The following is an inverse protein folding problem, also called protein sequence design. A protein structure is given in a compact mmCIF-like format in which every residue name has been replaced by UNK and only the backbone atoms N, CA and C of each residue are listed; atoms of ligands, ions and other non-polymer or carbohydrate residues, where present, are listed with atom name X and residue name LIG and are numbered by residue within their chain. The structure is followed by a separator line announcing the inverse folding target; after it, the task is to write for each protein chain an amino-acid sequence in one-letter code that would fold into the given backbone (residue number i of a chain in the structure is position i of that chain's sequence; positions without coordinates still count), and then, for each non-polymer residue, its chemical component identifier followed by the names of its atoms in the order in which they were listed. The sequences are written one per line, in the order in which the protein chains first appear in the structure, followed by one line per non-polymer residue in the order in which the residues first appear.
data_IF_193186582221
#
_entry.id   IF_193186582221
#
_cell.length_a   1.000
_cell.length_b   1.000
_cell.length_c   1.000
_cell.angle_alpha   90.00
_cell.angle_beta   90.00
_cell.angle_gamma   90.00
#
_symmetry.space_group_name_H-M   'P 1'
#
loop_
_entity.id
_entity.type
_entity.pdbx_description
1 polymer ?
#
# COMPACT_ATOMS: atom_id res chain seq x y z
N UNK A 1 -11.48 35.58 -8.43
CA UNK A 1 -11.27 35.18 -9.21
C UNK A 1 -9.67 34.55 -8.35
N UNK A 2 -9.81 33.34 -7.85
CA UNK A 2 -8.91 32.70 -7.05
C UNK A 2 -7.88 31.92 -7.48
N UNK A 3 -6.34 33.03 -7.65
CA UNK A 3 -5.52 32.46 -8.18
C UNK A 3 -5.03 31.04 -7.02
N UNK A 4 -5.85 29.91 -8.04
CA UNK A 4 -5.08 28.56 -7.29
C UNK A 4 -3.44 28.49 -7.59
N UNK A 5 -2.52 28.31 -6.44
CA UNK A 5 -1.57 27.82 -6.24
C UNK A 5 -0.82 27.30 -7.07
N UNK A 6 0.09 27.48 -8.07
CA UNK A 6 0.47 26.40 -9.07
C UNK A 6 1.21 24.91 -7.85
N UNK A 7 0.90 24.07 -7.88
CA UNK A 7 1.16 22.83 -7.60
C UNK A 7 2.63 22.86 -7.09
N UNK A 8 3.38 23.11 -6.20
CA UNK A 8 4.85 22.79 -6.11
C UNK A 8 5.74 21.47 -5.96
N UNK A 9 6.12 21.34 -7.59
CA UNK A 9 7.47 19.99 -7.47
C UNK A 9 7.75 19.45 -6.63
N UNK A 10 8.37 18.33 -6.22
CA UNK A 10 9.00 18.35 -5.05
C UNK A 10 10.23 17.15 -5.53
N UNK A 11 11.23 18.01 -6.77
CA UNK A 11 12.34 17.11 -6.70
C UNK A 11 13.02 16.26 -5.54
N UNK A 12 13.23 15.00 -5.60
CA UNK A 12 13.98 14.30 -4.54
C UNK A 12 12.93 13.17 -3.81
N UNK A 13 11.92 13.33 -4.21
CA UNK A 13 10.74 12.06 -3.24
C UNK A 13 10.91 10.84 -4.36
N UNK A 14 11.43 10.51 -4.89
CA UNK A 14 11.14 9.49 -6.08
C UNK A 14 12.43 8.95 -6.28
N UNK A 15 12.97 8.18 -6.13
CA UNK A 15 14.50 7.68 -6.36
C UNK A 15 14.39 6.86 -7.95
N UNK A 16 14.72 7.21 -9.19
CA UNK A 16 14.76 6.40 -10.51
C UNK A 16 15.81 6.01 -10.77
N UNK A 17 16.09 4.15 -10.38
CA UNK A 17 17.19 3.68 -10.98
C UNK A 17 16.56 3.24 -12.35
N UNK A 18 17.66 3.40 -13.53
CA UNK A 18 17.96 2.70 -14.39
C UNK A 18 19.18 2.64 -14.99
N UNK A 19 19.57 1.22 -15.75
CA UNK A 19 21.01 1.39 -16.00
C UNK A 19 21.42 2.47 -17.61
N UNK A 20 20.22 3.22 -18.10
CA UNK A 20 20.01 4.05 -19.20
C UNK A 20 19.36 5.20 -19.10
N UNK A 21 20.11 6.19 -19.68
CA UNK A 21 19.71 7.82 -19.77
C UNK A 21 18.27 7.17 -20.24
N UNK A 22 17.25 8.35 -20.68
CA UNK A 22 16.16 8.96 -21.59
C UNK A 22 16.74 9.37 -23.26
N UNK A 23 16.45 8.63 -24.26
CA UNK A 23 17.04 8.57 -25.63
C UNK A 23 15.99 8.65 -26.38
N UNK A 24 16.25 8.92 -27.49
CA UNK A 24 15.57 9.62 -28.82
C UNK A 24 14.26 10.55 -28.38
N UNK A 25 13.21 10.32 -28.72
CA UNK A 25 12.28 11.75 -28.31
C UNK A 25 11.45 11.73 -26.90
N UNK A 26 12.09 10.68 -25.94
CA UNK A 26 11.53 10.52 -24.55
C UNK A 26 12.11 11.75 -24.05
N UNK A 27 13.60 12.36 -23.68
CA UNK A 27 13.52 13.62 -22.94
C UNK A 27 12.44 14.88 -22.95
N UNK A 28 12.28 15.15 -24.73
CA UNK A 28 11.17 16.28 -24.85
C UNK A 28 9.79 15.98 -24.38
N UNK A 29 9.33 14.28 -24.86
CA UNK A 29 8.56 13.79 -24.37
C UNK A 29 7.98 14.34 -22.69
N UNK A 30 9.27 14.12 -21.99
CA UNK A 30 9.39 13.83 -20.22
C UNK A 30 9.18 15.77 -19.70
N UNK A 31 9.82 16.70 -20.73
CA UNK A 31 10.02 17.71 -20.08
C UNK A 31 8.30 18.31 -20.62
N UNK A 32 8.30 18.16 -21.78
CA UNK A 32 6.53 18.48 -21.98
C UNK A 32 5.36 17.89 -20.73
N UNK A 33 5.66 17.10 -20.69
CA UNK A 33 4.58 16.45 -19.63
C UNK A 33 5.05 17.38 -18.02
N UNK A 34 5.93 17.01 -17.74
CA UNK A 34 6.90 17.98 -16.59
C UNK A 34 6.11 19.28 -16.77
N UNK A 35 6.18 20.13 -17.86
CA UNK A 35 6.18 21.29 -17.60
C UNK A 35 4.20 21.39 -17.60
N UNK A 36 3.75 20.98 -18.42
CA UNK A 36 1.93 20.62 -18.26
C UNK A 36 1.81 20.75 -17.28
N UNK A 37 2.16 19.46 -16.22
CA UNK A 37 1.59 19.09 -14.90
C UNK A 37 2.50 20.49 -13.99
N UNK A 38 3.17 21.61 -13.95
CA UNK A 38 3.66 22.38 -13.48
C UNK A 38 2.77 24.02 -13.51
N UNK A 39 2.48 23.99 -14.72
CA UNK A 39 1.31 24.93 -15.47
C UNK A 39 0.11 24.70 -14.70
N UNK A 40 -0.38 23.19 -14.54
CA UNK A 40 -1.47 22.44 -13.64
C UNK A 40 -2.74 22.31 -15.04
N UNK A 41 -2.04 21.70 -16.38
CA UNK A 41 -2.86 21.03 -16.90
C UNK A 41 -3.27 19.82 -15.76
N UNK A 42 -5.14 20.15 -15.64
CA UNK A 42 -5.37 18.58 -16.16
C UNK A 42 -5.63 17.47 -16.66
N UNK A 43 -5.03 17.81 -17.81
CA UNK A 43 -5.19 16.33 -18.78
C UNK A 43 -3.90 16.77 -19.80
N UNK A 44 -3.31 15.38 -19.85
CA UNK A 44 -2.31 15.37 -20.90
C UNK A 44 -2.77 14.20 -21.64
N UNK A 45 -1.48 13.99 -22.83
CA UNK A 45 -1.58 12.78 -23.47
C UNK A 45 -0.46 12.62 -24.50
N UNK A 46 0.21 11.23 -23.65
CA UNK A 46 1.48 10.67 -24.42
C UNK A 46 1.11 9.83 -25.31
N UNK A 47 1.31 10.55 -26.37
CA UNK A 47 1.40 9.89 -27.56
C UNK A 47 2.38 8.86 -28.29
N UNK A 48 2.70 7.76 -27.04
CA UNK A 48 3.90 6.84 -27.97
C UNK A 48 3.61 5.47 -28.28
N UNK A 49 4.00 5.46 -29.79
CA UNK A 49 4.25 3.84 -30.37
C UNK A 49 4.79 3.00 -29.21
N UNK A 50 4.11 1.76 -29.89
CA UNK A 50 4.99 0.23 -29.19
C UNK A 50 6.18 0.11 -29.18
N UNK A 51 6.88 -0.10 -28.27
CA UNK A 51 8.29 -0.11 -27.97
C UNK A 51 9.28 1.22 -27.82
N UNK A 52 8.87 2.51 -27.85
CA UNK A 52 9.24 3.72 -27.82
C UNK A 52 9.73 3.81 -25.64
N UNK A 53 9.46 2.93 -25.12
CA UNK A 53 9.66 2.54 -23.51
C UNK A 53 8.50 3.78 -23.02
N UNK A 54 7.44 4.01 -22.87
CA UNK A 54 6.39 4.56 -22.17
C UNK A 54 6.51 4.62 -21.15
N UNK A 55 6.34 3.42 -20.39
CA UNK A 55 6.88 3.27 -18.71
C UNK A 55 8.11 3.86 -18.01
N UNK A 56 8.88 3.87 -19.20
CA UNK A 56 10.51 4.44 -18.54
C UNK A 56 10.35 6.21 -18.45
N UNK A 57 9.72 6.44 -19.54
CA UNK A 57 9.00 8.00 -19.80
C UNK A 57 8.03 8.21 -18.71
N UNK A 58 7.07 7.75 -18.58
CA UNK A 58 6.25 8.05 -17.10
C UNK A 58 7.27 7.59 -16.11
N UNK A 59 8.03 6.51 -15.77
CA UNK A 59 8.73 6.91 -14.51
C UNK A 59 9.89 7.99 -14.06
N UNK A 60 10.12 8.32 -15.50
CA UNK A 60 10.82 9.88 -15.41
C UNK A 60 10.21 11.01 -15.30
N UNK A 61 8.94 10.88 -15.74
CA UNK A 61 7.71 12.28 -15.45
C UNK A 61 7.43 11.87 -13.97
N UNK A 62 6.95 11.07 -13.44
CA UNK A 62 6.85 10.78 -11.80
C UNK A 62 7.92 11.20 -10.60
N UNK A 63 9.31 10.86 -11.19
CA UNK A 63 10.72 11.21 -10.60
C UNK A 63 10.41 12.76 -10.65
N UNK A 64 10.36 13.27 -11.46
CA UNK A 64 10.33 14.88 -11.59
C UNK A 64 9.74 15.80 -11.00
N UNK A 65 8.42 15.34 -10.85
CA UNK A 65 7.09 15.78 -10.33
C UNK A 65 7.24 15.93 -8.62
N UNK A 66 7.30 14.21 -8.73
CA UNK A 66 7.39 14.16 -7.07
C UNK A 66 6.37 13.98 -6.12
N UNK A 67 5.12 13.33 -6.82
CA UNK A 67 4.09 13.00 -6.52
C UNK A 67 3.11 11.78 -6.45
N UNK A 68 2.93 11.44 -5.11
CA UNK A 68 2.04 9.91 -5.23
C UNK A 68 0.92 9.86 -6.55
N UNK A 69 1.30 9.21 -6.69
CA UNK A 69 0.89 8.52 -8.34
C UNK A 69 -0.19 7.14 -8.45
N UNK A 70 -1.58 6.94 -9.10
CA UNK A 70 -2.26 6.33 -9.68
C UNK A 70 -2.18 5.97 -10.89
N UNK A 71 -1.62 4.46 -11.47
CA UNK A 71 -1.46 3.79 -12.43
C UNK A 71 -2.50 2.99 -12.72
N UNK A 72 -3.51 3.33 -13.24
CA UNK A 72 -4.75 2.74 -14.38
C UNK A 72 -4.67 1.47 -14.93
N UNK A 73 -4.70 0.46 -15.03
CA UNK A 73 -4.55 -0.81 -15.85
C UNK A 73 -6.11 -1.25 -16.20
N UNK A 74 -6.30 -1.29 -17.50
CA UNK A 74 -7.84 -2.07 -17.88
C UNK A 74 -7.73 -3.30 -17.39
N UNK A 75 -6.78 -4.70 -17.17
CA UNK A 75 -6.39 -5.68 -16.95
C UNK A 75 -5.52 -6.09 -16.44
N UNK A 76 -5.52 -7.45 -15.11
CA UNK A 76 -4.69 -7.66 -14.30
C UNK A 76 -3.42 -7.91 -14.98
N UNK A 77 -3.13 -8.80 -15.86
CA UNK A 77 -1.90 -8.72 -16.55
C UNK A 77 -0.92 -7.72 -16.91
N UNK A 78 -1.82 -6.65 -17.90
CA UNK A 78 -0.83 -5.31 -17.87
C UNK A 78 -0.55 -4.80 -16.33
N UNK A 79 -1.21 -4.68 -15.41
CA UNK A 79 -1.22 -4.57 -14.02
C UNK A 79 0.66 -4.82 -13.28
N UNK A 80 0.30 -6.27 -13.29
CA UNK A 80 1.14 -7.06 -13.16
C UNK A 80 3.05 -6.41 -13.99
N UNK A 81 2.54 -6.50 -14.68
CA UNK A 81 3.87 -5.72 -15.97
C UNK A 81 4.31 -4.49 -15.32
N UNK A 82 3.26 -3.81 -15.46
CA UNK A 82 3.66 -2.30 -14.80
C UNK A 82 4.09 -2.44 -13.27
N UNK A 83 3.49 -2.69 -12.55
CA UNK A 83 3.78 -3.22 -10.95
C UNK A 83 5.13 -3.40 -10.73
N UNK A 84 5.78 -4.48 -11.87
CA UNK A 84 6.78 -5.26 -11.87
C UNK A 84 8.20 -4.16 -12.63
N UNK A 85 7.77 -3.69 -13.46
CA UNK A 85 8.83 -2.69 -13.98
C UNK A 85 8.68 -1.37 -13.30
N UNK A 86 7.65 -0.86 -12.63
CA UNK A 86 7.68 -0.06 -11.75
C UNK A 86 8.77 -0.27 -10.24
N UNK A 87 8.38 -0.98 -9.79
CA UNK A 87 9.52 -1.71 -8.47
C UNK A 87 11.18 -1.65 -8.69
N UNK A 88 11.20 -2.09 -10.57
CA UNK A 88 12.60 -2.18 -10.90
C UNK A 88 13.10 -0.51 -10.73
N UNK A 89 12.46 0.26 -11.29
CA UNK A 89 12.65 1.25 -11.74
C UNK A 89 12.94 2.24 -10.21
N UNK A 90 11.84 1.83 -9.19
CA UNK A 90 11.61 2.59 -8.19
C UNK A 90 12.08 1.36 -6.64
N UNK A 91 12.90 0.98 -6.96
CA UNK A 91 13.65 0.02 -5.59
C UNK A 91 13.43 0.23 -4.05
N UNK A 92 13.42 1.78 -3.96
CA UNK A 92 14.07 2.96 -2.79
C UNK A 92 12.31 3.32 -2.51
N UNK A 93 11.61 3.44 -3.21
CA UNK A 93 10.22 3.67 -3.03
C UNK A 93 8.77 3.02 -2.94
N UNK A 94 7.92 3.15 -2.59
CA UNK A 94 6.45 2.62 -1.92
C UNK A 94 5.87 2.04 -3.62
N UNK A 95 6.06 1.15 -4.31
CA UNK A 95 5.46 0.69 -5.27
C UNK A 95 4.31 -0.41 -4.93
N UNK A 96 3.21 -0.07 -4.85
CA UNK A 96 2.29 -0.98 -4.74
C UNK A 96 1.25 -1.36 -5.63
N UNK A 97 0.42 -2.48 -5.38
CA UNK A 97 -0.61 -3.57 -6.57
C UNK A 97 -1.60 -3.34 -5.99
N UNK A 98 -2.78 -2.80 -6.14
CA UNK A 98 -4.09 -2.67 -6.09
C UNK A 98 -5.14 -3.34 -7.22
N UNK A 99 -5.66 -4.96 -6.86
CA UNK A 99 -6.32 -5.28 -7.79
C UNK A 99 -7.65 -5.87 -7.40
N UNK A 100 -8.45 -6.81 -8.08
CA UNK A 100 -9.46 -7.35 -6.99
C UNK A 100 -8.72 -8.74 -6.44
N UNK A 101 -8.65 -8.65 -5.80
CA UNK A 101 -8.55 -9.76 -4.28
C UNK A 101 -9.21 -11.09 -4.77
N UNK A 102 -9.83 -11.15 -5.68
CA UNK A 102 -10.93 -12.47 -5.44
C UNK A 102 -10.27 -12.89 -6.86
N UNK A 103 -9.87 -13.88 -6.49
CA UNK A 103 -9.16 -15.23 -7.72
C UNK A 103 -10.82 -15.42 -8.50
N UNK A 104 -11.72 -16.09 -7.89
CA UNK A 104 -13.39 -16.54 -8.40
C UNK A 104 -14.40 -15.64 -7.63
N UNK A 105 -14.89 -14.95 -8.60
CA UNK A 105 -16.10 -14.23 -8.05
C UNK A 105 -17.32 -14.26 -8.99
N UNK A 106 -18.19 -14.76 -8.04
CA UNK A 106 -19.98 -14.59 -8.62
C UNK A 106 -20.45 -14.10 -7.24
N UNK A 107 -21.31 -13.02 -8.61
CA UNK A 107 -22.23 -11.57 -8.02
C UNK A 107 -23.48 -12.34 -7.32
N UNK A 108 -23.93 -11.87 -6.46
CA UNK A 108 -25.66 -12.34 -6.19
C UNK A 108 -26.30 -11.81 -7.28
N UNK A 109 -27.20 -12.68 -8.11
CA UNK A 109 -27.86 -12.34 -9.20
C UNK A 109 -29.74 -12.85 -9.08
N UNK A 110 -30.49 -11.92 -9.55
CA UNK A 110 -31.60 -13.34 -9.62
C UNK A 110 -32.39 -12.62 -11.41
N UNK A 111 -32.42 -14.19 -11.76
CA UNK A 111 -32.78 -14.39 -13.52
C UNK A 111 -34.10 -14.37 -13.46
N UNK A 112 -35.30 -12.93 -13.55
CA UNK A 112 -36.65 -13.27 -13.62
C UNK A 112 -37.25 -14.00 -14.29
N UNK A 113 -36.82 -14.48 -16.01
CA UNK A 113 -36.89 -15.16 -16.81
C UNK A 113 -37.23 -16.91 -16.46
N UNK A 114 -36.43 -16.88 -15.45
CA UNK A 114 -36.13 -18.34 -15.43
C UNK A 114 -36.64 -18.53 -13.32
N UNK A 115 -37.06 -17.47 -12.96
CA UNK A 115 -37.10 -18.24 -11.81
C UNK A 115 -36.17 -18.44 -11.07
N UNK A 116 -35.01 -18.16 -11.35
CA UNK A 116 -33.51 -18.54 -10.60
C UNK A 116 -32.27 -17.83 -10.02
N UNK A 117 -32.25 -18.37 -8.62
CA UNK A 117 -31.50 -16.95 -8.04
C UNK A 117 -30.01 -18.19 -7.55
N UNK A 118 -29.08 -16.86 -8.18
CA UNK A 118 -27.93 -17.48 -7.67
C UNK A 118 -27.09 -16.51 -6.62
N UNK A 119 -26.90 -17.61 -5.74
CA UNK A 119 -26.21 -16.79 -4.59
C UNK A 119 -24.46 -16.28 -4.96
N UNK A 120 -24.37 -15.51 -3.77
CA UNK A 120 -22.94 -14.90 -4.18
C UNK A 120 -21.85 -16.72 -3.82
N UNK A 121 -20.96 -16.24 -4.12
CA UNK A 121 -19.71 -17.24 -4.60
C UNK A 121 -18.53 -16.52 -4.77
N UNK A 122 -17.51 -16.38 -3.64
CA UNK A 122 -16.30 -16.38 -3.86
C UNK A 122 -14.88 -16.56 -3.45
N UNK A 123 -13.65 -16.53 -3.84
CA UNK A 123 -12.88 -16.90 -3.23
C UNK A 123 -11.71 -16.06 -3.08
N UNK A 124 -10.83 -15.94 -2.00
CA UNK A 124 -10.33 -15.07 -2.07
C UNK A 124 -8.83 -15.29 -2.12
N UNK A 125 -7.89 -14.00 -2.55
CA UNK A 125 -6.46 -14.58 -2.64
C UNK A 125 -5.58 -13.60 -1.57
N UNK A 126 -5.37 -13.78 -0.83
CA UNK A 126 -4.68 -13.56 0.45
C UNK A 126 -3.55 -12.88 0.51
N UNK A 127 -2.96 -12.67 -0.97
CA UNK A 127 -2.14 -12.33 -1.08
C UNK A 127 -2.05 -10.80 -1.62
N UNK A 128 -2.77 -11.04 -2.63
CA UNK A 128 -3.67 -9.52 -3.41
C UNK A 128 -4.26 -8.64 -2.41
N UNK A 129 -5.31 -9.46 -1.43
CA UNK A 129 -5.45 -8.83 -0.40
C UNK A 129 -4.40 -8.29 0.75
N UNK A 130 -3.60 -8.82 0.95
CA UNK A 130 -1.96 -8.23 1.50
C UNK A 130 -1.78 -6.65 0.61
N UNK A 131 -1.67 -7.07 -0.43
CA UNK A 131 -1.00 -6.15 -1.38
C UNK A 131 -2.20 -5.00 -1.32
N UNK A 132 -2.88 -4.77 -0.93
CA UNK A 132 -4.11 -3.80 -1.46
C UNK A 132 -3.90 -3.03 0.30
N UNK A 133 -4.07 -3.76 1.21
CA UNK A 133 -3.58 -3.49 2.74
C UNK A 133 -2.45 -2.86 2.26
N UNK A 134 -1.20 -3.49 1.80
CA UNK A 134 -0.14 -2.20 2.37
C UNK A 134 -0.14 -1.25 0.94
N UNK A 135 -0.80 -1.14 0.43
CA UNK A 135 -1.38 -0.02 -0.60
C UNK A 135 -2.26 0.79 0.40
N UNK A 136 -2.59 0.70 0.83
CA UNK A 136 -3.72 1.89 1.69
C UNK A 136 -2.83 2.65 2.90
N UNK A 137 -2.66 1.65 3.53
CA UNK A 137 -1.50 1.80 4.38
C UNK A 137 0.05 2.57 4.22
N UNK A 138 0.47 2.91 3.05
CA UNK A 138 1.13 3.24 2.50
C UNK A 138 0.94 4.82 1.94
N UNK A 139 -0.10 4.74 1.74
CA UNK A 139 -1.15 6.24 1.36
C UNK A 139 -1.17 7.03 2.73
N UNK A 140 -1.26 6.52 3.45
CA UNK A 140 -1.06 6.81 5.07
C UNK A 140 -0.13 7.30 5.36
N UNK A 141 1.50 6.58 5.34
CA UNK A 141 2.46 7.06 5.83
C UNK A 141 3.61 7.89 5.07
N UNK A 142 3.17 7.27 3.76
CA UNK A 142 4.21 8.40 3.20
C UNK A 142 3.70 8.81 1.56
N UNK A 143 4.58 9.38 1.24
CA UNK A 143 4.63 9.99 -0.22
C UNK A 143 4.73 9.83 -1.69
N UNK A 144 5.81 9.28 -1.28
CA UNK A 144 6.69 8.61 -2.50
C UNK A 144 5.61 7.38 -2.82
N UNK A 145 4.31 7.27 -2.92
CA UNK A 145 3.47 5.89 -3.67
C UNK A 145 3.56 6.18 -4.63
N UNK A 146 3.68 4.97 -5.53
CA UNK A 146 3.04 4.42 -6.49
C UNK A 146 2.26 3.30 -6.54
N UNK A 147 0.99 3.21 -6.63
CA UNK A 147 -0.42 2.54 -6.77
C UNK A 147 -0.61 1.91 -8.24
N UNK A 148 -0.29 0.72 -8.75
CA UNK A 148 -0.65 0.23 -9.87
C UNK A 148 -2.00 -0.53 -9.61
N UNK A 149 -3.03 -0.22 -10.44
CA UNK A 149 -4.85 -0.71 -10.10
C UNK A 149 -4.96 -1.12 -11.08
N UNK A 150 -5.88 -1.74 -10.91
CA UNK A 150 -7.28 -2.19 -12.07
C UNK A 150 -8.53 -1.07 -11.49
N UNK A 151 -9.72 -1.62 -12.56
CA UNK A 151 -11.04 -0.29 -11.78
C UNK A 151 -11.85 -1.18 -10.35
N UNK A 152 -10.67 -1.52 -9.79
CA UNK A 152 -11.48 -2.32 -8.24
C UNK A 152 -10.89 -0.55 -7.25
N UNK A 153 -9.95 0.47 -8.33
CA UNK A 153 -9.79 1.49 -7.20
C UNK A 153 -10.79 2.63 -7.40
N UNK A 154 -12.16 2.36 -7.94
CA UNK A 154 -13.45 3.04 -7.97
C UNK A 154 -14.34 1.89 -7.50
N UNK A 155 -13.67 1.21 -6.80
CA UNK A 155 -14.98 0.64 -5.70
C UNK A 155 -15.02 1.18 -4.46
N UNK A 156 -15.54 1.03 -3.49
CA UNK A 156 -16.09 1.44 -2.30
C UNK A 156 -15.01 0.78 -1.34
N UNK A 157 -14.00 2.04 -0.49
CA UNK A 157 -13.52 1.58 0.50
C UNK A 157 -13.86 2.46 1.30
N UNK A 158 -13.56 2.55 3.32
CA UNK A 158 -13.96 2.81 4.15
C UNK A 158 -13.42 4.45 4.08
N UNK A 159 -13.53 4.87 4.89
CA UNK A 159 -13.18 6.48 5.04
C UNK A 159 -11.49 6.59 5.26
N UNK A 160 -10.77 6.92 4.56
CA UNK A 160 -9.80 8.03 4.52
C UNK A 160 -8.97 8.40 5.99
N UNK A 161 -10.45 9.23 6.46
CA UNK A 161 -10.24 9.73 7.66
C UNK A 161 -10.21 8.83 8.68
N UNK A 162 -11.08 8.10 9.17
CA UNK A 162 -11.38 6.77 9.62
C UNK A 162 -10.48 6.11 10.11
N UNK A 163 -9.94 5.44 8.54
CA UNK A 163 -8.44 4.41 8.67
C UNK A 163 -7.13 4.90 9.07
N UNK A 164 -7.35 6.68 8.81
CA UNK A 164 -5.75 7.31 9.97
C UNK A 164 -6.72 7.63 11.29
N UNK A 165 -7.78 7.95 11.64
CA UNK A 165 -7.59 8.01 13.13
C UNK A 165 -7.96 6.22 13.71
N UNK A 166 -7.68 5.32 12.91
CA UNK A 166 -7.49 4.06 13.98
C UNK A 166 -6.03 3.35 13.99
N UNK A 167 -5.31 4.35 13.23
CA UNK A 167 -3.63 3.92 13.38
C UNK A 167 -2.76 4.01 14.63
N UNK A 168 -2.51 2.86 15.26
CA UNK A 168 -2.09 2.75 16.57
C UNK A 168 -0.38 2.91 16.56
N UNK A 169 0.02 3.97 16.92
CA UNK A 169 1.29 4.17 17.12
C UNK A 169 1.63 3.48 18.64
N UNK A 170 2.96 2.90 19.08
CA UNK A 170 4.24 2.41 19.24
C UNK A 170 4.94 2.68 19.72
N UNK A 171 5.75 3.29 21.15
CA UNK A 171 7.01 3.75 21.10
C UNK A 171 8.08 3.00 22.33
N UNK A 172 8.93 3.17 22.17
CA UNK A 172 9.82 2.84 22.82
C UNK A 172 9.90 3.78 24.28
N UNK A 173 9.60 3.38 25.90
CA UNK A 173 9.66 4.01 27.26
C UNK A 173 8.26 4.75 26.90
N UNK A 174 7.24 4.48 25.90
CA UNK A 174 5.58 5.20 26.59
C UNK A 174 4.96 4.25 27.23
N UNK A 175 4.24 4.92 28.14
CA UNK A 175 3.17 3.83 29.44
C UNK A 175 2.32 4.09 28.61
N UNK A 176 2.04 2.18 28.47
CA UNK A 176 1.19 1.56 27.54
C UNK A 176 0.96 -0.09 28.19
N UNK A 177 -0.46 -0.45 28.87
CA UNK A 177 -0.13 -1.56 29.78
C UNK A 177 -0.29 -2.50 28.17
N UNK A 178 -0.13 -3.86 28.60
CA UNK A 178 -0.13 -4.66 27.84
C UNK A 178 -2.06 -4.85 27.38
N UNK A 179 -2.81 -5.08 28.37
CA UNK A 179 -4.17 -5.31 27.93
C UNK A 179 -4.96 -4.51 27.17
N UNK A 180 -4.06 -2.71 27.71
CA UNK A 180 -4.25 -1.23 26.53
C UNK A 180 -3.98 -1.81 25.12
N UNK A 181 -3.01 -2.43 24.82
CA UNK A 181 -2.48 -2.88 23.76
C UNK A 181 -3.79 -3.85 22.56
N UNK A 182 -3.98 -4.83 23.31
CA UNK A 182 -4.69 -5.98 23.08
C UNK A 182 -5.81 -4.67 22.89
N UNK A 183 -6.72 -4.36 23.81
CA UNK A 183 -8.02 -3.92 23.56
C UNK A 183 -7.74 -2.91 22.13
N UNK A 184 -7.12 -2.29 21.87
CA UNK A 184 -6.40 -1.59 20.59
C UNK A 184 -6.84 -2.35 19.15
N UNK A 185 -5.73 -3.28 19.62
CA UNK A 185 -5.53 -4.50 18.14
C UNK A 185 -7.03 -4.95 17.61
N UNK A 186 -7.31 -5.35 19.05
CA UNK A 186 -8.92 -5.74 18.65
C UNK A 186 -10.26 -4.86 18.04
N UNK A 187 -9.80 -3.80 18.57
CA UNK A 187 -10.22 -2.65 18.08
C UNK A 187 -10.10 -2.27 16.32
N UNK A 188 -9.16 -2.42 16.13
CA UNK A 188 -8.51 -2.38 14.93
C UNK A 188 -8.68 -3.77 13.90
N UNK A 189 -9.06 -4.69 13.97
CA UNK A 189 -9.51 -6.16 13.41
C UNK A 189 -8.45 -7.03 13.28
N UNK A 190 -7.79 -6.70 14.43
CA UNK A 190 -6.44 -8.23 14.68
C UNK A 190 -7.23 -9.18 15.66
N UNK A 191 -6.78 -10.06 15.49
CA UNK A 191 -7.63 -11.55 16.01
C UNK A 191 -6.32 -12.02 16.94
N UNK A 192 -6.42 -12.27 18.01
CA UNK A 192 -5.70 -12.64 19.18
C UNK A 192 -5.79 -14.48 18.69
N UNK A 193 -4.20 -15.21 19.04
CA UNK A 193 -4.28 -16.41 18.47
C UNK A 193 -2.84 -17.36 19.21
N UNK A 194 -3.10 -17.70 20.22
CA UNK A 194 -2.15 -18.28 20.97
C UNK A 194 -1.22 -19.32 20.95
N UNK A 195 -2.15 -20.22 19.35
CA UNK A 195 -1.47 -21.07 19.13
C UNK A 195 -0.42 -20.76 17.66
N UNK A 196 -0.77 -20.51 16.97
CA UNK A 196 -0.09 -19.84 15.75
C UNK A 196 0.16 -18.29 15.23
N UNK A 197 1.09 -18.21 15.12
CA UNK A 197 1.34 -16.67 14.66
C UNK A 197 0.96 -16.35 13.19
N UNK A 198 -0.20 -16.15 12.45
CA UNK A 198 -0.47 -15.65 11.57
C UNK A 198 -0.79 -13.93 10.93
N UNK A 199 -1.03 -14.01 9.62
CA UNK A 199 -1.31 -12.65 9.29
C UNK A 199 -2.41 -12.44 9.71
N UNK A 200 -2.49 -10.79 10.14
CA UNK A 200 -3.57 -9.78 10.81
C UNK A 200 -3.73 -10.70 12.13
N UNK A 201 -2.97 -11.23 12.64
CA UNK A 201 -3.04 -11.64 13.89
C UNK A 201 -2.44 -11.47 14.83
N UNK A 202 -2.17 -11.66 16.74
CA UNK A 202 -0.95 -11.35 18.01
C UNK A 202 -1.10 -12.50 18.21
N UNK A 203 -0.05 -12.83 19.31
CA UNK A 203 0.21 -13.73 19.91
C UNK A 203 0.40 -12.85 21.44
N UNK A 204 0.04 -13.02 22.84
CA UNK A 204 0.88 -12.72 23.99
C UNK A 204 1.12 -14.18 24.48
N UNK A 205 2.77 -13.91 24.99
CA UNK A 205 3.79 -14.78 25.93
C UNK A 205 4.68 -14.34 26.65
N UNK A 206 4.00 -14.11 28.15
CA UNK A 206 4.23 -13.73 29.24
C UNK A 206 4.13 -11.79 28.98
N UNK A 207 5.19 -10.81 29.24
CA UNK A 207 5.50 -9.84 28.70
C UNK A 207 5.76 -8.99 27.41
N UNK A 208 5.84 -10.45 26.42
CA UNK A 208 6.02 -10.33 25.02
C UNK A 208 4.77 -10.33 24.31
N UNK A 209 4.43 -9.39 23.38
CA UNK A 209 2.93 -8.98 22.15
C UNK A 209 4.11 -9.88 20.67
N UNK A 210 3.95 -10.70 20.21
CA UNK A 210 4.27 -11.19 19.01
C UNK A 210 2.96 -10.62 18.00
N UNK A 211 3.18 -9.52 17.01
CA UNK A 211 2.10 -9.28 16.00
C UNK A 211 2.18 -9.40 14.54
N UNK A 212 1.79 -9.60 13.69
CA UNK A 212 1.82 -10.18 12.52
C UNK A 212 1.06 -9.00 11.56
N UNK A 213 1.16 -7.80 11.14
CA UNK A 213 0.02 -7.07 10.36
C UNK A 213 0.16 -8.00 9.12
N UNK A 214 -1.24 -7.71 8.41
CA UNK A 214 -2.00 -8.39 7.47
C UNK A 214 -1.12 -7.61 6.06
N UNK A 215 -0.56 -6.40 6.08
CA UNK A 215 0.22 -6.09 5.50
C UNK A 215 1.33 -6.19 5.18
N UNK A 216 2.30 -6.68 6.05
CA UNK A 216 3.28 -6.80 6.39
C UNK A 216 4.15 -8.45 6.16
N UNK A 217 5.22 -8.49 5.51
CA UNK A 217 6.30 -9.87 5.46
C UNK A 217 6.49 -10.41 6.61
N UNK A 218 7.24 -9.25 7.52
CA UNK A 218 7.13 -9.08 8.76
C UNK A 218 6.57 -9.20 9.85
N UNK A 219 6.56 -9.70 11.06
CA UNK A 219 5.87 -9.84 12.15
C UNK A 219 7.06 -8.04 13.59
N UNK A 220 6.08 -8.14 14.30
CA UNK A 220 6.87 -7.09 15.21
C UNK A 220 6.59 -7.45 16.42
N UNK A 221 7.40 -7.47 17.11
CA UNK A 221 7.76 -8.40 18.65
C UNK A 221 7.62 -7.19 19.43
N UNK A 222 6.90 -6.81 20.57
CA UNK A 222 6.66 -5.63 21.49
C UNK A 222 7.00 -6.32 22.72
N UNK A 223 7.95 -6.14 23.71
CA UNK A 223 8.09 -6.16 24.82
C UNK A 223 8.15 -5.51 25.88
N UNK A 224 7.25 -5.83 27.13
CA UNK A 224 7.12 -5.12 27.97
C UNK A 224 7.62 -4.55 29.29
N UNK A 225 8.02 -3.86 30.23
CA UNK A 225 8.68 -3.82 31.31
C UNK A 225 7.44 -3.45 32.65
N UNK A 226 6.52 -4.22 32.92
CA UNK A 226 5.26 -3.70 33.51
C UNK A 226 4.29 -2.78 32.69
N UNK A 227 3.98 -1.70 32.88
CA UNK A 227 3.19 -1.01 31.62
C UNK A 227 3.81 0.02 30.86
N UNK A 228 5.11 -0.61 30.59
CA UNK A 228 5.89 0.14 29.72
C UNK A 228 6.49 -0.32 28.86
N UNK A 229 6.66 -0.19 27.19
CA UNK A 229 7.07 -0.85 26.26
C UNK A 229 8.77 -0.52 26.96
N UNK A 230 9.45 -1.77 26.23
CA UNK A 230 10.63 -1.99 26.90
C UNK A 230 11.57 -1.90 25.29
N UNK A 231 10.72 -2.61 24.65
CA UNK A 231 11.97 -2.44 23.46
C UNK A 231 10.80 -3.30 22.13
N UNK A 232 10.73 -3.04 20.70
CA UNK A 232 10.07 -3.00 19.52
C UNK A 232 11.40 -3.67 18.31
N UNK A 233 10.98 -4.83 18.59
CA UNK A 233 11.58 -5.48 17.54
C UNK A 233 10.94 -6.12 15.89
N UNK A 234 11.63 -5.96 14.77
CA UNK A 234 10.43 -6.58 13.44
C UNK A 234 11.36 -7.84 13.74
N UNK A 235 10.40 -8.83 13.18
CA UNK A 235 10.84 -10.49 13.38
C UNK A 235 10.24 -10.90 12.24
N UNK A 236 11.34 -12.26 11.74
CA UNK A 236 10.76 -13.24 11.14
C UNK A 236 9.44 -14.24 11.56
N UNK A 237 8.22 -14.11 11.19
CA UNK A 237 7.09 -14.41 11.74
C UNK A 237 7.38 -16.38 12.28
N UNK A 238 7.80 -16.79 11.35
CA UNK A 238 8.50 -18.14 11.65
C UNK A 238 9.64 -18.69 12.29
N UNK A 239 11.05 -18.04 12.23
CA UNK A 239 12.16 -18.43 12.86
C UNK A 239 12.15 -17.83 14.13
N UNK A 240 11.47 -16.50 14.31
CA UNK A 240 11.52 -15.51 15.41
C UNK A 240 12.82 -14.54 15.52
N UNK A 241 14.02 -14.63 14.36
CA UNK A 241 14.74 -14.15 13.89
C UNK A 241 14.59 -12.66 13.89
N UNK A 242 15.26 -11.73 14.72
CA UNK A 242 15.78 -10.87 14.71
C UNK A 242 15.79 -9.71 13.28
N UNK A 243 15.21 -8.93 12.47
CA UNK A 243 15.63 -8.45 11.39
C UNK A 243 16.30 -7.00 11.80
N UNK A 244 15.45 -6.06 12.90
CA UNK A 244 15.91 -4.78 12.88
C UNK A 244 15.36 -4.62 14.29
N UNK A 245 15.31 -3.40 15.42
CA UNK A 245 14.99 -3.03 16.12
C UNK A 245 14.35 -1.69 15.57
N UNK A 246 13.19 -0.97 16.61
CA UNK A 246 12.79 0.19 16.03
C UNK A 246 12.71 0.89 17.27
N UNK A 247 12.58 2.31 17.51
CA UNK A 247 12.13 3.28 18.77
C UNK A 247 10.75 3.49 18.61
N UNK A 248 10.14 3.14 17.67
CA UNK A 248 8.85 3.66 17.18
C UNK A 248 8.27 2.73 15.70
N UNK A 249 6.44 1.82 15.84
CA UNK A 249 6.29 1.41 15.34
C UNK A 249 4.46 2.16 14.57
N UNK A 250 4.13 1.55 14.13
CA UNK A 250 2.51 1.86 13.33
C UNK A 250 2.00 0.86 12.94
N UNK A 251 0.76 0.41 13.82
CA UNK A 251 -0.11 -0.56 13.49
C UNK A 251 -1.50 0.16 12.64
N UNK A 252 -1.97 -0.35 11.55
CA UNK A 252 -2.89 0.18 10.73
C UNK A 252 -4.27 -0.86 10.50
N UNK A 253 -5.36 -0.88 10.30
CA UNK A 253 -6.48 -1.89 10.58
C UNK A 253 -5.98 -2.96 9.61
N UNK A 254 -6.61 -4.13 9.86
CA UNK A 254 -6.45 -5.33 9.59
C UNK A 254 -6.99 -5.85 8.34
N UNK A 255 -7.97 -4.90 7.63
CA UNK A 255 -9.22 -5.43 7.06
C UNK A 255 -9.87 -3.54 6.28
N UNK A 256 -9.90 -3.47 5.02
CA UNK A 256 -11.00 -2.32 4.64
C UNK A 256 -11.96 -2.26 5.09
N UNK A 257 -12.81 -1.41 5.51
CA UNK A 257 -14.18 -1.35 5.32
C UNK A 257 -15.15 -0.57 4.34
#
# INVERSE_FOLDING_TARGET
MSRRSSPALNAGVFELVAPYPPAGDQPAAIDALVQGIGEGAKSQVLMGVTGSGKTFTMANTIAQVGRPTLVLSHNKTLAAQLYAEFRDFFPHNAVHYFVSYYDYYQPEAYIPQRDIYIEKDAAINKEIDRLRLAATSALVSRRDVIVVASVSCIYGLGSPEDYRAMVIRIATGVPLSRDDLLAQLVAVQYERSDMALERGRFRVRGDTIDIWPPYDELATRIEFWGDTVESIAVTHPTSGEVAARKDETYFYPAKHF
#
